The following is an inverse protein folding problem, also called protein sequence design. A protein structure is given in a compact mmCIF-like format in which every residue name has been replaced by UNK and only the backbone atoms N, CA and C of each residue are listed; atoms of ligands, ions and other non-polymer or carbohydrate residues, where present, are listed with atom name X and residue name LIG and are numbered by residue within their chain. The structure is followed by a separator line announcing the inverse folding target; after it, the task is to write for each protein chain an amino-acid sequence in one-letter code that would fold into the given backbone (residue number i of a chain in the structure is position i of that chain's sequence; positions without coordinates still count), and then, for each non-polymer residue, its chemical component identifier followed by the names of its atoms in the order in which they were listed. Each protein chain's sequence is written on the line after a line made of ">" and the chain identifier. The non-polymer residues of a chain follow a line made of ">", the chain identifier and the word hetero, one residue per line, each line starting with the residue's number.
data_IF_936355328780
#
_entry.id   IF_936355328780
#
_cell.length_a   1.000
_cell.length_b   1.000
_cell.length_c   1.000
_cell.angle_alpha   90.00
_cell.angle_beta   90.00
_cell.angle_gamma   90.00
#
_symmetry.space_group_name_H-M   'P 1'
#
loop_
_entity.id
_entity.type
_entity.pdbx_description
1 polymer ?
#
# COMPACT_ATOMS: atom_id res chain seq x y z
N UNK A 1 18.87 -15.06 8.65
CA UNK A 1 18.69 -13.94 7.56
C UNK A 1 16.89 -14.50 7.61
N UNK A 2 16.10 -13.24 7.70
CA UNK A 2 14.39 -13.11 7.14
C UNK A 2 14.30 -13.49 5.94
N UNK A 3 13.15 -14.26 5.74
CA UNK A 3 12.26 -14.12 4.17
C UNK A 3 12.32 -12.82 3.75
N UNK A 4 12.44 -12.64 2.30
CA UNK A 4 12.09 -11.62 2.20
C UNK A 4 10.17 -11.95 1.83
N UNK A 5 9.37 -10.94 2.09
CA UNK A 5 7.77 -10.94 1.96
C UNK A 5 7.70 -10.96 0.33
N UNK A 6 8.34 -10.32 -0.32
CA UNK A 6 8.29 -9.74 -1.59
C UNK A 6 9.04 -9.08 -2.01
N UNK A 7 9.14 -8.62 -3.63
CA UNK A 7 9.92 -7.64 -3.71
C UNK A 7 8.93 -7.47 -5.08
N UNK A 8 9.64 -5.96 -5.91
CA UNK A 8 8.50 -5.63 -7.07
C UNK A 8 7.28 -4.90 -6.56
N UNK A 9 6.15 -4.82 -7.50
CA UNK A 9 4.73 -3.90 -6.87
C UNK A 9 3.95 -4.73 -6.30
N UNK A 10 4.04 -4.32 -4.70
CA UNK A 10 2.59 -4.49 -4.21
C UNK A 10 1.17 -3.34 -4.10
N UNK A 11 0.28 -4.23 -4.80
CA UNK A 11 -0.66 -2.47 -4.82
C UNK A 11 -1.86 -2.85 -3.11
N UNK A 12 -1.96 -1.40 -3.01
CA UNK A 12 -2.52 -1.14 -2.11
C UNK A 12 -4.16 -0.66 -2.77
N UNK A 13 -4.99 -2.21 -2.63
CA UNK A 13 -5.62 -2.11 -3.67
C UNK A 13 -7.05 -1.90 -2.93
N UNK A 14 -7.62 -0.76 -3.90
CA UNK A 14 -9.21 -0.01 -3.29
C UNK A 14 -10.42 -1.36 -3.08
N UNK A 15 -10.95 -0.43 -2.18
CA UNK A 15 -12.28 -1.68 -1.41
C UNK A 15 -13.34 -1.20 -2.49
N UNK A 16 -14.19 -1.55 -3.52
CA UNK A 16 -15.16 -1.24 -3.68
C UNK A 16 -16.46 -1.44 -2.69
N UNK A 17 -17.22 0.14 -2.59
CA UNK A 17 -18.45 -0.52 -2.09
C UNK A 17 -19.50 0.08 -3.04
N UNK A 18 -20.85 -1.52 -2.70
CA UNK A 18 -21.97 -0.61 -2.93
C UNK A 18 -23.38 -0.90 -2.23
N UNK A 19 -24.44 -0.01 -2.42
CA UNK A 19 -25.45 0.42 -1.29
C UNK A 19 -25.01 -0.12 0.04
N UNK A 20 -23.63 0.79 0.63
CA UNK A 20 -23.34 0.75 1.91
C UNK A 20 -22.68 -0.57 2.25
N UNK A 21 -22.04 -1.64 1.54
CA UNK A 21 -21.83 -2.68 1.68
C UNK A 21 -20.11 -2.71 0.67
N UNK A 22 -19.16 -3.84 1.22
CA UNK A 22 -18.19 -4.12 0.17
C UNK A 22 -19.14 -5.04 -1.57
N UNK A 23 -18.46 -4.73 -2.40
CA UNK A 23 -19.23 -5.26 -3.29
C UNK A 23 -18.07 -6.50 -3.93
N UNK A 24 -18.23 -7.36 -3.12
CA UNK A 24 -17.07 -8.43 -3.42
C UNK A 24 -16.90 -8.92 -4.39
N UNK A 25 -18.20 -9.36 -5.83
CA UNK A 25 -18.00 -9.63 -7.03
C UNK A 25 -17.34 -8.71 -8.07
N UNK A 26 -17.57 -7.47 -7.44
CA UNK A 26 -16.18 -5.99 -8.37
C UNK A 26 -14.91 -6.33 -7.85
N UNK A 27 -14.76 -6.62 -6.31
CA UNK A 27 -13.71 -6.76 -5.71
C UNK A 27 -12.71 -7.61 -6.41
N UNK A 28 -13.38 -8.81 -6.95
CA UNK A 28 -13.00 -10.32 -7.37
C UNK A 28 -11.93 -9.90 -8.94
N UNK A 29 -12.89 -9.00 -9.21
CA UNK A 29 -12.19 -8.85 -10.73
C UNK A 29 -11.11 -7.59 -10.94
N UNK A 30 -10.96 -7.07 -9.89
CA UNK A 30 -10.04 -6.10 -9.84
C UNK A 30 -9.02 -6.35 -9.06
N UNK A 31 -9.24 -8.17 -8.11
CA UNK A 31 -7.86 -8.53 -7.43
C UNK A 31 -7.51 -9.61 -9.15
N UNK A 32 -8.20 -10.19 -9.72
CA UNK A 32 -8.04 -10.34 -11.02
C UNK A 32 -6.49 -10.25 -11.71
N UNK A 33 -7.40 -8.73 -12.02
CA UNK A 33 -6.66 -8.02 -12.73
C UNK A 33 -5.37 -7.09 -12.51
N UNK A 34 -5.17 -7.14 -10.83
CA UNK A 34 -3.93 -7.07 -10.56
C UNK A 34 -3.34 -8.33 -10.71
N UNK A 35 -3.32 -9.10 -10.38
CA UNK A 35 -2.79 -10.95 -10.84
C UNK A 35 -2.53 -10.95 -12.16
N UNK A 36 -3.54 -10.79 -13.25
CA UNK A 36 -3.23 -10.73 -14.66
C UNK A 36 -2.14 -9.85 -15.31
N UNK A 37 -1.91 -8.78 -14.36
CA UNK A 37 -1.02 -7.18 -14.68
C UNK A 37 0.04 -7.74 -14.24
N UNK A 38 0.88 -8.63 -13.29
CA UNK A 38 1.64 -9.05 -12.89
C UNK A 38 2.25 -8.03 -11.51
N UNK A 39 0.78 -8.04 -10.96
CA UNK A 39 1.32 -7.37 -9.51
C UNK A 39 1.73 -8.20 -8.79
N UNK A 40 3.26 -8.25 -7.69
CA UNK A 40 4.17 -8.86 -6.91
C UNK A 40 2.88 -9.58 -5.78
N UNK A 41 2.41 -8.72 -5.01
CA UNK A 41 1.93 -8.70 -3.77
C UNK A 41 0.12 -8.03 -3.84
N UNK A 42 -1.10 -8.03 -2.83
CA UNK A 42 -1.75 -7.60 -3.33
C UNK A 42 -1.96 -7.17 -0.99
N UNK A 43 -2.19 -5.90 -0.75
CA UNK A 43 -2.51 -5.17 0.26
C UNK A 43 -3.85 -4.67 0.58
N UNK A 44 -4.44 -5.66 0.95
CA UNK A 44 -6.18 -5.77 1.32
C UNK A 44 -6.31 -4.74 2.69
N UNK A 45 -7.19 -3.80 3.01
CA UNK A 45 -7.92 -3.48 4.00
C UNK A 45 -6.66 -2.33 4.33
N UNK A 46 -5.56 -1.47 3.45
CA UNK A 46 -4.83 -0.46 3.80
C UNK A 46 -5.41 0.89 3.30
N UNK A 47 -5.03 1.93 3.82
CA UNK A 47 -5.58 3.20 3.77
C UNK A 47 -6.77 3.12 2.39
N UNK A 48 -5.81 3.00 1.35
CA UNK A 48 -6.63 3.16 -0.20
C UNK A 48 -7.63 2.22 -0.01
N UNK A 49 -8.22 0.72 0.44
CA UNK A 49 -8.88 0.16 0.74
C UNK A 49 -9.71 0.24 1.92
N UNK A 50 -9.95 2.10 2.67
CA UNK A 50 -10.93 2.79 2.99
C UNK A 50 -11.29 1.92 4.58
N UNK A 51 -9.93 1.03 4.85
CA UNK A 51 -10.25 0.52 6.42
C UNK A 51 -10.54 1.48 7.52
N UNK A 52 -10.44 2.49 7.44
CA UNK A 52 -11.13 3.34 8.69
C UNK A 52 -12.51 3.86 8.53
N UNK A 53 -13.10 3.26 7.64
CA UNK A 53 -14.50 3.26 7.26
C UNK A 53 -15.52 2.12 7.50
N UNK A 54 -14.50 1.15 7.76
CA UNK A 54 -14.93 -0.69 7.98
C UNK A 54 -14.98 -0.87 8.92
N UNK A 55 -16.06 -1.98 9.52
CA UNK A 55 -16.20 -2.39 10.78
C UNK A 55 -15.49 -3.47 10.58
N UNK A 56 -15.08 -3.98 11.79
CA UNK A 56 -14.11 -4.62 11.99
C UNK A 56 -14.48 -6.18 11.70
N UNK A 57 -15.89 -6.33 11.14
CA UNK A 57 -16.82 -7.60 10.93
C UNK A 57 -16.14 -7.36 8.90
N UNK A 58 -16.49 -6.20 8.79
CA UNK A 58 -16.48 -6.11 7.22
C UNK A 58 -14.84 -6.25 6.67
N UNK A 59 -14.15 -5.86 7.53
CA UNK A 59 -12.60 -6.18 7.41
C UNK A 59 -12.13 -7.56 6.96
N UNK A 60 -12.25 -8.21 8.04
CA UNK A 60 -12.25 -9.60 8.50
C UNK A 60 -12.74 -10.87 6.97
N UNK A 61 -14.09 -10.02 6.90
CA UNK A 61 -15.02 -10.79 5.59
C UNK A 61 -13.76 -10.33 4.11
N UNK A 62 -13.47 -8.97 4.12
CA UNK A 62 -12.63 -8.47 3.06
C UNK A 62 -11.38 -8.84 2.80
N UNK A 63 -10.74 -9.45 3.97
CA UNK A 63 -9.43 -10.03 4.14
C UNK A 63 -9.25 -11.36 3.75
N UNK A 64 -10.93 -11.61 3.88
CA UNK A 64 -11.10 -13.58 3.90
C UNK A 64 -11.30 -13.89 2.33
N UNK A 65 -12.17 -12.94 1.92
CA UNK A 65 -12.12 -12.74 0.76
C UNK A 65 -10.94 -12.85 -0.53
N UNK A 66 -10.40 -11.80 0.30
CA UNK A 66 -9.17 -11.43 -0.82
C UNK A 66 -8.13 -12.63 -0.99
N UNK A 67 -7.98 -12.64 0.18
CA UNK A 67 -7.27 -14.48 0.40
C UNK A 67 -7.89 -15.68 -0.35
N UNK A 68 -8.59 -15.88 -0.17
CA UNK A 68 -9.38 -17.20 -0.87
C UNK A 68 -9.49 -16.76 -2.23
N UNK A 69 -9.65 -15.29 -2.75
CA UNK A 69 -9.47 -14.85 -4.62
C UNK A 69 -8.47 -15.02 -4.98
N UNK A 70 -7.38 -15.11 -4.19
CA UNK A 70 -5.42 -14.72 -4.32
C UNK A 70 -5.10 -16.45 -4.91
N UNK A 71 -5.50 -17.16 -3.64
CA UNK A 71 -5.38 -18.37 -3.79
C UNK A 71 -4.14 -18.33 -4.08
N UNK A 72 -3.60 -18.03 -3.02
CA UNK A 72 -1.60 -18.12 -2.92
C UNK A 72 -0.89 -17.63 -4.46
N UNK A 73 -1.44 -17.63 -6.02
CA UNK A 73 -0.94 -16.79 -6.51
C UNK A 73 0.19 -15.98 -5.90
N UNK A 74 -0.34 -14.64 -5.29
CA UNK A 74 0.83 -13.88 -5.14
C UNK A 74 0.30 -13.34 -3.61
N UNK A 75 1.60 -12.61 -2.35
CA UNK A 75 1.51 -12.85 -0.97
C UNK A 75 0.16 -11.56 -0.89
N UNK A 76 -0.50 -11.93 -0.10
CA UNK A 76 -1.62 -11.18 0.81
C UNK A 76 -0.82 -10.71 1.85
N UNK A 77 -1.13 -9.61 2.05
CA UNK A 77 -0.89 -8.32 2.72
C UNK A 77 -1.82 -7.87 3.89
N UNK A 78 -2.47 -7.67 5.00
CA UNK A 78 -3.60 -7.28 5.66
C UNK A 78 -2.86 -5.99 6.78
N UNK A 79 -3.59 -4.82 5.70
CA UNK A 79 -4.38 -3.40 6.78
C UNK A 79 -4.49 -3.92 8.30
N UNK A 80 -3.37 -4.06 9.32
CA UNK A 80 -4.37 -4.03 10.73
C UNK A 80 -4.10 -3.10 11.84
N UNK A 81 -3.23 -2.01 11.52
CA UNK A 81 -3.11 -1.28 12.02
C UNK A 81 -3.77 -0.55 12.43
N UNK A 82 -3.62 0.34 13.98
CA UNK A 82 -4.96 0.84 14.84
C UNK A 82 -3.80 2.00 15.40
N UNK A 83 -4.19 2.71 15.93
CA UNK A 83 -4.05 4.16 17.35
C UNK A 83 -4.16 3.41 18.61
N UNK A 84 -5.14 2.37 18.74
CA UNK A 84 -4.39 1.91 19.94
C UNK A 84 -3.81 0.31 19.59
N UNK A 85 -3.38 -0.18 20.62
CA UNK A 85 -2.19 -1.23 20.41
C UNK A 85 -2.83 -2.76 20.85
N UNK A 86 -3.99 -2.57 21.52
CA UNK A 86 -4.79 -3.65 22.00
C UNK A 86 -5.72 -4.07 20.66
N UNK A 87 -6.30 -3.54 20.28
CA UNK A 87 -7.30 -2.86 18.87
C UNK A 87 -6.37 -3.51 17.66
N UNK A 88 -5.00 -3.26 17.89
CA UNK A 88 -4.18 -3.73 16.60
C UNK A 88 -3.89 -4.70 16.58
N UNK A 89 -3.15 -5.42 17.86
CA UNK A 89 -2.84 -6.57 18.19
C UNK A 89 -4.16 -7.99 17.58
N UNK A 90 -5.33 -7.41 18.73
CA UNK A 90 -6.52 -8.32 18.06
C UNK A 90 -6.98 -8.17 16.62
N UNK A 91 -6.65 -6.80 15.51
CA UNK A 91 -6.85 -7.27 14.01
C UNK A 91 -5.20 -8.00 13.28
N UNK A 92 -4.63 -7.84 14.17
CA UNK A 92 -3.26 -8.89 13.56
C UNK A 92 -3.65 -10.34 13.71
N UNK A 93 -3.86 -10.44 14.64
CA UNK A 93 -4.20 -12.00 15.45
C UNK A 93 -5.72 -12.72 14.88
N UNK A 94 -6.63 -11.90 14.39
CA UNK A 94 -7.46 -11.96 13.66
C UNK A 94 -7.39 -12.25 12.04
N UNK A 95 -6.25 -11.50 11.45
CA UNK A 95 -5.58 -11.58 10.41
C UNK A 95 -4.92 -12.62 10.09
N UNK A 96 -4.45 -12.94 10.90
CA UNK A 96 -3.52 -14.38 10.78
C UNK A 96 -4.04 -15.36 11.06
N UNK A 97 -5.72 -15.61 11.41
CA UNK A 97 -5.80 -16.87 11.21
C UNK A 97 -6.51 -16.90 10.10
N UNK A 98 -6.80 -15.82 9.14
CA UNK A 98 -7.31 -16.05 7.95
C UNK A 98 -6.41 -16.53 6.81
N UNK A 99 -4.88 -16.55 6.95
CA UNK A 99 -3.91 -17.46 6.53
C UNK A 99 -3.34 -16.17 5.55
N UNK A 100 -2.97 -14.70 6.23
CA UNK A 100 -2.72 -13.88 4.80
C UNK A 100 -1.04 -13.90 5.17
N UNK A 101 -0.19 -13.63 4.31
CA UNK A 101 1.31 -13.38 4.04
C UNK A 101 1.81 -12.82 5.27
N UNK A 102 0.90 -11.91 5.19
CA UNK A 102 2.30 -10.21 5.68
C UNK A 102 0.77 -9.26 6.64
N UNK A 103 1.52 -8.82 7.19
CA UNK A 103 0.40 -7.50 8.19
C UNK A 103 1.31 -6.38 8.15
N UNK A 104 0.34 -5.27 7.43
CA UNK A 104 0.84 -3.94 7.40
C UNK A 104 0.38 -2.80 8.25
N UNK A 105 1.19 -2.70 9.52
CA UNK A 105 0.63 -2.11 10.55
C UNK A 105 1.15 -0.38 10.17
N UNK A 106 0.24 0.31 10.06
CA UNK A 106 0.52 2.15 10.10
C UNK A 106 1.28 2.16 11.73
N UNK A 107 1.65 3.11 11.75
CA UNK A 107 1.76 4.22 13.67
C UNK A 107 0.86 4.38 14.09
N UNK A 108 0.86 4.50 15.26
CA UNK A 108 -0.47 5.28 15.86
C UNK A 108 -0.61 6.73 15.65
N UNK A 109 -1.73 6.83 14.86
CA UNK A 109 -2.42 8.52 14.34
C UNK A 109 -3.11 8.78 15.71
N UNK A 110 -2.85 10.45 15.19
CA UNK A 110 -3.81 11.10 16.07
C UNK A 110 -3.21 11.39 17.52
N UNK A 111 -2.96 10.09 18.56
CA UNK A 111 -2.61 10.02 20.08
C UNK A 111 -0.93 10.55 19.71
N UNK A 112 -0.45 10.45 18.90
CA UNK A 112 1.26 10.79 18.51
C UNK A 112 2.07 9.94 19.56
N UNK A 113 2.27 8.95 19.43
CA UNK A 113 3.05 7.87 19.93
C UNK A 113 4.58 8.50 20.32
N UNK A 114 5.86 8.54 21.07
CA UNK A 114 7.07 8.66 21.40
C UNK A 114 7.63 7.64 20.59
N UNK A 115 9.13 7.95 20.49
CA UNK A 115 9.80 6.69 19.76
C UNK A 115 9.68 5.65 20.83
N UNK A 116 10.03 5.84 22.16
CA UNK A 116 9.73 5.05 22.77
C UNK A 116 8.68 4.05 22.95
N UNK A 117 7.14 4.72 22.81
CA UNK A 117 5.65 4.03 22.43
C UNK A 117 5.57 3.39 21.31
N UNK A 118 6.24 3.66 20.31
CA UNK A 118 6.72 3.12 19.08
C UNK A 118 7.35 1.61 19.05
N UNK A 119 8.15 1.78 19.59
CA UNK A 119 9.14 0.50 19.79
C UNK A 119 8.06 -0.49 20.95
N UNK A 120 7.52 0.01 21.90
CA UNK A 120 6.74 -1.20 22.70
C UNK A 120 5.54 -1.48 22.02
N UNK A 121 4.43 -0.24 21.46
CA UNK A 121 3.41 -0.61 20.52
C UNK A 121 3.90 -2.18 19.04
N UNK A 122 5.14 -1.86 18.40
CA UNK A 122 5.46 -2.78 17.40
C UNK A 122 5.99 -3.80 17.90
N UNK A 123 6.98 -3.90 19.69
CA UNK A 123 6.99 -5.16 20.20
C UNK A 123 5.74 -5.92 20.43
N UNK A 124 5.13 -5.37 21.02
CA UNK A 124 3.71 -6.24 22.00
C UNK A 124 2.98 -6.60 20.86
N UNK A 125 2.53 -6.08 19.59
CA UNK A 125 2.04 -6.88 18.38
C UNK A 125 2.83 -7.75 18.02
N UNK A 126 4.07 -7.62 17.38
CA UNK A 126 5.08 -8.83 16.67
C UNK A 126 5.25 -9.88 18.20
N UNK A 127 5.51 -9.85 18.76
CA UNK A 127 5.19 -10.76 19.97
C UNK A 127 4.58 -11.77 20.04
N UNK A 128 3.00 -11.51 19.42
CA UNK A 128 1.70 -11.96 19.61
C UNK A 128 1.38 -12.62 18.16
N UNK A 129 1.92 -12.56 17.36
CA UNK A 129 1.78 -13.18 15.99
C UNK A 129 3.09 -13.80 15.35
N UNK A 130 3.07 -14.93 14.38
CA UNK A 130 3.61 -15.55 13.60
C UNK A 130 4.26 -14.77 12.33
N UNK A 131 3.03 -14.29 12.13
CA UNK A 131 2.53 -13.48 10.66
C UNK A 131 4.07 -12.16 10.35
N UNK A 132 4.73 -11.90 9.51
CA UNK A 132 6.07 -11.25 9.32
C UNK A 132 4.93 -9.52 8.99
N UNK A 133 5.50 -8.71 10.09
CA UNK A 133 5.05 -7.09 9.93
C UNK A 133 5.80 -6.64 9.23
N UNK A 134 4.99 -5.71 8.27
CA UNK A 134 5.26 -4.18 7.53
C UNK A 134 4.87 -3.05 8.34
N UNK A 135 6.12 -2.72 8.85
CA UNK A 135 5.50 -1.37 9.51
C UNK A 135 5.38 -0.04 8.12
N UNK A 136 4.63 0.27 8.60
CA UNK A 136 3.75 1.58 7.66
C UNK A 136 4.55 2.86 8.71
N UNK A 137 5.02 4.12 7.49
CA UNK A 137 5.80 5.07 8.24
C UNK A 137 5.16 6.05 7.45
N UNK A 138 3.94 7.03 7.84
CA UNK A 138 3.36 8.11 6.93
C UNK A 138 2.94 9.05 7.29
N UNK A 139 3.98 10.14 8.16
CA UNK A 139 3.87 11.14 8.74
C UNK A 139 2.81 12.17 8.46
N UNK A 140 2.68 12.37 7.30
CA UNK A 140 1.54 13.30 6.71
C UNK A 140 0.47 12.97 6.71
N UNK A 141 -0.02 11.97 7.48
CA UNK A 141 -1.35 11.46 7.81
C UNK A 141 -1.42 11.26 9.01
N UNK A 142 -0.50 10.80 10.15
CA UNK A 142 -0.30 10.03 11.32
C UNK A 142 -0.14 11.10 11.86
N UNK A 143 0.98 12.08 11.76
CA UNK A 143 2.04 12.64 12.61
C UNK A 143 2.78 12.62 13.61
N UNK A 144 2.79 11.40 13.38
CA UNK A 144 4.17 10.46 13.63
C UNK A 144 5.09 10.22 12.80
N UNK A 145 6.74 10.20 13.12
CA UNK A 145 7.34 9.80 12.23
C UNK A 145 8.33 8.86 13.13
N UNK A 146 8.64 7.08 12.33
CA UNK A 146 9.63 6.60 13.03
C UNK A 146 10.98 7.01 12.76
N UNK A 147 11.74 7.35 13.68
CA UNK A 147 13.11 7.60 13.40
C UNK A 147 14.06 6.42 12.87
N UNK A 148 15.22 6.57 12.42
CA UNK A 148 16.13 5.60 11.73
C UNK A 148 16.56 4.55 12.77
N UNK A 149 16.66 5.19 14.30
CA UNK A 149 17.07 4.19 15.14
C UNK A 149 16.22 3.26 15.81
N UNK A 150 14.81 3.95 15.98
CA UNK A 150 13.57 3.42 16.29
C UNK A 150 13.61 1.94 15.22
N UNK A 151 13.45 2.40 13.86
CA UNK A 151 14.16 1.23 12.72
C UNK A 151 14.78 -0.21 13.04
N UNK A 152 15.97 0.55 13.50
CA UNK A 152 17.48 0.05 13.62
C UNK A 152 17.30 -1.03 14.87
N UNK A 153 16.16 -0.78 15.95
CA UNK A 153 15.90 -1.51 17.19
C UNK A 153 14.80 -2.32 16.99
N UNK A 154 13.84 -2.23 15.83
CA UNK A 154 12.32 -3.07 15.66
C UNK A 154 13.03 -3.90 14.85
N UNK A 155 14.09 -3.69 13.93
CA UNK A 155 14.85 -4.66 12.51
C UNK A 155 15.01 -5.54 13.74
N UNK A 156 15.88 -5.88 14.84
CA UNK A 156 16.23 -6.97 15.35
C UNK A 156 14.68 -8.08 15.65
N UNK A 157 13.67 -7.24 15.70
CA UNK A 157 13.12 -8.29 16.31
C UNK A 157 12.92 -9.69 15.06
N UNK A 158 12.37 -10.66 14.95
CA UNK A 158 12.62 -11.61 14.32
C UNK A 158 11.27 -11.55 12.68
N UNK A 159 9.89 -11.29 13.43
CA UNK A 159 8.85 -11.57 12.88
C UNK A 159 8.37 -9.93 12.39
N UNK A 160 9.35 -8.83 12.41
CA UNK A 160 9.52 -7.08 11.53
C UNK A 160 10.29 -7.87 10.54
N UNK A 161 9.37 -7.62 9.52
CA UNK A 161 10.25 -7.91 8.04
C UNK A 161 10.74 -6.37 7.19
N UNK A 162 10.27 -5.47 7.45
CA UNK A 162 10.75 -4.17 6.90
C UNK A 162 9.45 -2.86 7.02
N UNK A 163 9.88 -1.86 6.04
CA UNK A 163 9.27 -0.93 6.16
C UNK A 163 8.14 -0.30 4.93
N UNK A 164 6.96 -0.10 4.79
CA UNK A 164 6.52 1.05 4.06
C UNK A 164 6.91 1.99 4.27
N UNK A 165 8.12 2.80 3.46
CA UNK A 165 8.24 4.01 3.74
C UNK A 165 7.86 5.43 3.19
N UNK A 166 6.40 6.54 4.04
CA UNK A 166 6.15 7.50 3.48
C UNK A 166 6.50 8.31 3.64
N UNK A 167 7.70 8.85 3.83
CA UNK A 167 8.19 10.03 4.65
C UNK A 167 8.10 11.23 3.50
N UNK A 168 8.80 10.95 2.63
CA UNK A 168 9.40 11.94 1.25
C UNK A 168 10.65 12.57 1.96
N UNK A 169 11.46 11.95 2.79
CA UNK A 169 12.87 11.97 3.67
C UNK A 169 13.93 11.32 2.88
N UNK A 170 14.36 11.35 1.81
CA UNK A 170 15.38 10.88 1.55
C UNK A 170 16.83 10.53 2.50
N UNK A 171 17.33 11.53 3.23
CA UNK A 171 18.05 11.71 4.31
C UNK A 171 17.48 10.90 5.11
N UNK A 172 16.84 10.75 5.73
CA UNK A 172 16.30 9.49 6.64
C UNK A 172 16.07 7.98 5.93
N UNK A 173 15.73 7.63 5.18
CA UNK A 173 15.62 6.81 4.29
C UNK A 173 17.47 6.01 4.26
N UNK A 174 17.90 7.26 3.53
CA UNK A 174 19.45 6.46 3.99
C UNK A 174 20.49 6.09 5.02
N UNK A 175 19.79 7.13 5.92
CA UNK A 175 20.30 6.93 7.27
C UNK A 175 19.78 5.24 7.71
N UNK A 176 18.31 5.18 7.81
CA UNK A 176 17.41 3.99 8.08
C UNK A 176 18.29 2.45 7.49
N UNK A 177 18.27 2.83 6.57
CA UNK A 177 18.86 1.63 5.30
C UNK A 177 20.34 1.24 6.02
N UNK A 178 21.38 2.48 6.27
CA UNK A 178 22.66 1.93 6.76
C UNK A 178 22.19 1.49 8.56
N UNK A 179 21.38 1.42 8.99
CA UNK A 179 21.36 1.45 10.32
C UNK A 179 21.17 0.02 10.57
N UNK A 180 20.17 -0.56 9.51
CA UNK A 180 19.04 -1.31 9.39
C UNK A 180 20.13 -2.67 8.91
N UNK A 181 19.60 -4.13 9.28
CA UNK A 181 20.19 -5.38 8.71
C UNK A 181 19.74 -5.05 7.25
N UNK A 182 20.63 -5.94 6.45
CA UNK A 182 20.43 -6.21 4.83
C UNK A 182 18.80 -6.62 4.81
N UNK A 183 18.38 -7.68 5.30
CA UNK A 183 17.28 -8.10 5.21
C UNK A 183 16.08 -7.47 5.93
N UNK A 184 16.15 -6.21 6.11
CA UNK A 184 15.27 -5.44 6.35
C UNK A 184 14.54 -4.95 5.53
N UNK A 185 13.71 -5.23 4.96
CA UNK A 185 12.52 -4.51 3.49
C UNK A 185 12.47 -3.03 3.54
N UNK A 186 12.50 -2.68 2.78
CA UNK A 186 12.18 -1.20 2.76
C UNK A 186 11.53 -0.73 0.80
N UNK A 187 9.83 -0.81 1.08
CA UNK A 187 9.34 -0.45 -0.15
C UNK A 187 8.69 0.66 -0.06
N UNK A 188 8.89 1.46 -0.90
CA UNK A 188 8.19 2.95 -1.35
C UNK A 188 6.39 2.94 -1.11
N UNK A 189 6.23 3.62 -0.04
CA UNK A 189 5.12 4.04 -0.01
C UNK A 189 4.68 5.06 -0.68
N UNK A 190 5.48 5.93 -1.46
CA UNK A 190 5.52 6.82 -2.56
C UNK A 190 5.53 6.31 -3.60
N UNK A 191 4.39 6.64 -5.09
CA UNK A 191 4.62 6.18 -6.26
C UNK A 191 5.72 6.57 -7.23
N UNK A 192 5.82 8.04 -6.97
CA UNK A 192 6.98 8.89 -7.81
C UNK A 192 8.45 8.75 -7.06
N UNK A 193 8.14 8.00 -5.73
CA UNK A 193 9.74 7.74 -5.06
C UNK A 193 10.25 6.35 -5.81
N UNK A 194 9.91 5.07 -6.09
CA UNK A 194 9.94 3.97 -6.39
C UNK A 194 11.30 4.04 -6.82
N UNK A 195 11.88 4.39 -7.92
CA UNK A 195 12.86 4.36 -8.37
C UNK A 195 14.26 4.83 -7.41
N UNK A 196 13.78 6.28 -7.04
CA UNK A 196 15.20 6.47 -5.79
C UNK A 196 15.54 5.53 -4.51
N UNK A 197 13.99 4.95 -4.33
CA UNK A 197 14.53 4.21 -3.15
C UNK A 197 14.85 2.53 -3.44
N UNK A 198 14.56 1.92 -4.57
CA UNK A 198 15.35 1.00 -5.16
C UNK A 198 16.60 0.86 -5.20
N UNK A 199 17.14 2.46 -5.74
CA UNK A 199 18.30 2.59 -6.37
C UNK A 199 19.29 2.33 -4.39
N UNK A 200 18.39 2.64 -3.78
CA UNK A 200 18.89 2.75 -2.13
C UNK A 200 19.18 1.71 -1.72
N UNK A 201 18.40 0.39 -2.31
CA UNK A 201 18.58 -0.91 -2.41
C UNK A 201 16.85 -1.37 -1.32
N UNK A 202 15.90 -0.35 -1.61
CA UNK A 202 14.95 -1.08 -1.54
C UNK A 202 13.93 -2.12 -2.48
N UNK A 203 13.01 -2.83 -1.64
CA UNK A 203 12.77 -3.87 -2.29
C UNK A 203 11.62 -4.10 -3.19
N UNK A 204 11.54 -2.52 -3.29
CA UNK A 204 10.25 -2.24 -4.35
C UNK A 204 9.00 -1.70 -4.21
N UNK A 205 7.53 -1.39 -4.20
CA UNK A 205 6.73 -0.29 -4.03
C UNK A 205 5.79 -0.87 -3.25
N UNK A 206 4.71 -0.02 -2.42
CA UNK A 206 3.50 -1.02 -2.20
C UNK A 206 2.84 0.86 -2.79
N UNK A 207 2.15 0.48 -4.07
CA UNK A 207 1.54 1.45 -4.95
C UNK A 207 0.05 1.49 -4.89
N UNK A 208 -0.30 2.92 -5.36
CA UNK A 208 -1.45 2.68 -5.20
C UNK A 208 -1.62 3.44 -7.26
N UNK A 209 -0.75 3.56 -7.98
CA UNK A 209 -1.09 3.55 -9.44
C UNK A 209 -0.78 2.69 -9.95
N UNK A 210 -0.53 1.35 -9.36
CA UNK A 210 -1.04 -0.03 -9.61
C UNK A 210 -2.38 -0.23 -10.13
N UNK A 211 -2.99 0.08 -9.04
CA UNK A 211 -4.43 0.02 -9.30
C UNK A 211 -5.15 0.04 -10.45
N UNK A 212 -4.30 1.05 -11.17
CA UNK A 212 -4.43 2.06 -12.37
C UNK A 212 -3.90 1.15 -13.61
N UNK A 213 -2.50 1.26 -13.47
CA UNK A 213 -1.27 0.23 -14.02
C UNK A 213 -0.41 -0.51 -13.80
N UNK A 214 -0.85 -1.93 -13.22
CA UNK A 214 -0.59 -2.93 -12.60
C UNK A 214 0.71 -3.21 -12.90
N UNK A 215 0.64 -3.20 -14.60
CA UNK A 215 1.83 -3.88 -15.69
C UNK A 215 3.02 -2.74 -15.45
N UNK A 216 2.95 -1.57 -15.65
CA UNK A 216 3.84 -0.48 -15.89
C UNK A 216 4.37 -0.40 -14.54
N UNK A 217 3.59 -0.58 -13.17
CA UNK A 217 4.08 -0.89 -12.03
C UNK A 217 5.53 -1.71 -11.72
N UNK A 218 4.40 -3.12 -12.13
CA UNK A 218 5.54 -4.28 -12.45
C UNK A 218 7.16 -4.23 -12.66
N UNK A 219 6.69 -3.44 -14.03
CA UNK A 219 7.69 -3.54 -15.35
C UNK A 219 8.95 -2.48 -14.54
N UNK A 220 8.12 -1.14 -13.56
CA UNK A 220 9.38 -0.30 -13.45
C UNK A 220 9.80 -1.10 -11.82
N UNK A 221 9.34 -2.05 -11.15
CA UNK A 221 10.33 -2.31 -10.32
C UNK A 221 11.09 -3.47 -10.68
N UNK A 222 10.76 -4.38 -11.54
CA UNK A 222 11.42 -5.54 -12.66
C UNK A 222 13.12 -4.65 -13.04
N UNK A 223 12.62 -3.57 -13.68
CA UNK A 223 13.48 -3.09 -14.29
C UNK A 223 14.64 -2.08 -13.32
N UNK A 224 14.43 -1.94 -11.55
CA UNK A 224 14.94 -1.40 -10.50
C UNK A 224 15.48 -2.61 -10.27
N UNK A 225 15.22 -3.88 -9.90
CA UNK A 225 15.51 -4.68 -8.86
C UNK A 225 16.58 -5.78 -10.53
N UNK A 226 16.51 -5.17 -11.46
CA UNK A 226 17.77 -5.75 -12.57
C UNK A 226 18.84 -4.60 -12.57
N UNK A 227 18.84 -3.51 -11.69
CA UNK A 227 20.00 -2.11 -11.79
C UNK A 227 19.68 -1.52 -12.96
N UNK A 228 18.33 -1.51 -13.64
CA UNK A 228 18.13 -0.80 -15.05
C UNK A 228 17.87 0.64 -14.79
N UNK A 229 18.61 1.27 -14.07
CA UNK A 229 18.15 2.45 -13.21
C UNK A 229 17.84 3.85 -14.42
N UNK A 230 18.66 3.67 -15.59
CA UNK A 230 18.25 5.06 -16.49
C UNK A 230 17.09 4.15 -17.30
N UNK A 231 16.75 2.78 -17.73
CA UNK A 231 15.10 2.75 -18.07
C UNK A 231 14.28 2.75 -16.96
N UNK A 232 14.11 2.46 -15.58
CA UNK A 232 13.34 2.64 -14.76
C UNK A 232 13.29 4.46 -14.49
N UNK A 233 14.06 4.59 -14.86
CA UNK A 233 13.86 6.82 -14.28
C UNK A 233 13.40 7.46 -15.30
N UNK A 234 13.17 6.92 -16.60
CA UNK A 234 12.66 7.34 -18.00
C UNK A 234 11.21 6.76 -17.56
N UNK A 235 10.54 5.65 -17.46
CA UNK A 235 9.31 5.14 -16.91
C UNK A 235 8.32 5.54 -15.61
N UNK A 236 9.65 5.68 -14.33
CA UNK A 236 9.19 7.20 -13.36
C UNK A 236 9.01 8.11 -14.10
N UNK A 237 9.80 8.55 -14.68
CA UNK A 237 9.04 9.97 -15.21
C UNK A 237 8.20 10.31 -16.25
N UNK A 238 7.96 9.34 -17.22
CA UNK A 238 6.56 9.48 -17.70
C UNK A 238 5.56 8.65 -17.48
N UNK A 239 5.52 8.23 -16.19
CA UNK A 239 4.05 7.90 -14.65
C UNK A 239 4.07 9.19 -13.78
N UNK A 240 4.94 10.26 -14.14
CA UNK A 240 4.72 11.07 -12.58
C UNK A 240 3.57 12.05 -12.64
N UNK A 241 3.32 12.62 -14.23
CA UNK A 241 1.54 12.69 -14.78
C UNK A 241 0.57 12.29 -13.40
N UNK A 242 0.77 10.90 -13.54
CA UNK A 242 -0.49 10.08 -13.60
C UNK A 242 -0.22 10.13 -11.80
N UNK A 243 0.77 9.64 -11.28
CA UNK A 243 0.91 10.10 -10.09
C UNK A 243 0.57 11.39 -9.53
N UNK A 244 0.87 12.39 -9.83
CA UNK A 244 0.18 13.47 -9.08
C UNK A 244 -0.97 13.81 -9.73
N UNK A 245 -1.99 13.26 -10.53
CA UNK A 245 -3.67 13.21 -11.01
C UNK A 245 -3.76 12.22 -9.41
N UNK A 246 -3.57 10.90 -9.15
CA UNK A 246 -3.86 10.26 -8.25
C UNK A 246 -3.97 10.83 -6.63
N UNK A 247 -3.51 11.63 -6.43
CA UNK A 247 -2.76 12.38 -5.53
C UNK A 247 -2.84 13.97 -4.95
N UNK A 248 -3.84 14.23 -6.49
CA UNK A 248 -4.46 15.61 -5.77
C UNK A 248 -5.37 15.84 -5.23
N UNK A 249 -6.07 15.05 -4.72
CA UNK A 249 -6.95 15.34 -3.39
C UNK A 249 -6.61 13.69 -2.79
N UNK A 250 -7.27 14.02 -1.20
CA UNK A 250 -7.08 12.92 -0.21
C UNK A 250 -7.22 11.42 -1.25
N UNK A 251 -6.36 10.86 -1.07
CA UNK A 251 -6.02 9.06 -1.55
C UNK A 251 -7.09 8.48 -0.34
N UNK A 252 -8.40 7.55 -0.86
CA UNK A 252 -8.76 7.03 -2.26
C UNK A 252 -9.34 7.52 -3.24
N UNK A 253 -9.71 8.74 -2.95
CA UNK A 253 -10.66 9.59 -4.02
C UNK A 253 -10.66 9.76 -5.09
N UNK A 254 -9.11 10.34 -5.79
CA UNK A 254 -8.61 10.30 -7.26
C UNK A 254 -8.21 8.82 -7.78
N UNK A 255 -8.10 7.85 -7.10
CA UNK A 255 -7.97 6.62 -7.24
C UNK A 255 -9.00 5.79 -8.03
N UNK A 256 -10.10 5.71 -7.23
CA UNK A 256 -11.60 5.18 -7.09
C UNK A 256 -12.37 5.61 -8.52
N UNK A 257 -11.98 7.35 -8.34
CA UNK A 257 -12.64 8.17 -9.85
C UNK A 257 -12.00 7.85 -10.87
N UNK A 258 -10.61 7.21 -11.05
CA UNK A 258 -9.92 6.69 -12.25
C UNK A 258 -10.34 5.53 -12.67
N UNK A 259 -10.62 4.53 -11.62
CA UNK A 259 -11.19 3.47 -12.00
C UNK A 259 -12.74 3.43 -12.68
N UNK A 260 -13.45 4.09 -12.13
CA UNK A 260 -14.73 4.63 -13.08
C UNK A 260 -14.41 4.96 -13.76
N UNK A 261 -13.56 5.99 -14.40
CA UNK A 261 -13.66 6.61 -15.51
C UNK A 261 -12.62 5.37 -16.86
N UNK A 262 -12.07 4.70 -16.18
CA UNK A 262 -11.60 3.29 -16.94
C UNK A 262 -13.09 2.45 -16.72
N UNK A 263 -13.84 3.13 -16.67
CA UNK A 263 -14.99 1.69 -16.94
C UNK A 263 -15.35 0.30 -15.97
N UNK A 264 -14.13 0.54 -14.90
CA UNK A 264 -14.08 -0.54 -13.74
C UNK A 264 -15.12 -0.27 -12.51
N UNK A 265 -15.56 -1.04 -12.04
CA UNK A 265 -16.23 -1.15 -10.22
C UNK A 265 -15.41 -0.81 -9.58
N UNK A 266 -15.00 0.57 -8.93
CA UNK A 266 -14.68 0.88 -8.12
C UNK A 266 -15.38 1.55 -7.09
N UNK A 267 -16.72 1.40 -6.84
CA UNK A 267 -17.74 1.35 -5.85
C UNK A 267 -17.49 2.86 -5.77
N UNK A 268 -18.74 3.00 -4.82
CA UNK A 268 -18.68 4.56 -3.78
C UNK A 268 -17.70 5.12 -2.86
N UNK A 269 -17.46 5.83 -2.21
CA UNK A 269 -16.52 6.71 -1.27
C UNK A 269 -17.63 6.50 0.10
N UNK A 270 -16.42 5.76 1.31
CA UNK A 270 -17.44 6.66 2.14
C UNK A 270 -17.33 7.36 2.69
N UNK A 271 -18.01 8.33 3.78
CA UNK A 271 -17.93 9.30 4.40
C UNK A 271 -17.12 8.93 5.48
N UNK A 272 -15.86 10.02 5.21
CA UNK A 272 -15.91 11.23 5.76
C UNK A 272 -15.45 11.81 4.25
N UNK A 273 -14.92 10.40 3.34
CA UNK A 273 -14.73 10.84 1.80
C UNK A 273 -15.90 11.11 1.19
N UNK A 274 -15.96 11.91 0.14
CA UNK A 274 -16.62 12.38 -1.01
C UNK A 274 -16.35 12.45 -2.15
N UNK A 275 -16.80 12.71 -3.73
CA UNK A 275 -16.71 12.61 -4.69
C UNK A 275 -15.49 13.69 -5.40
N UNK A 276 -14.44 13.48 -5.86
CA UNK A 276 -13.94 14.76 -6.24
C UNK A 276 -14.51 15.83 -6.43
N UNK A 277 -13.50 17.27 -7.39
CA UNK A 277 -14.06 18.29 -7.78
C UNK A 277 -14.12 17.77 -8.95
N UNK A 278 -15.17 18.64 -10.23
CA UNK A 278 -14.86 18.68 -11.41
C UNK A 278 -13.38 18.77 -11.75
N UNK A 279 -12.50 19.85 -11.37
CA UNK A 279 -11.15 20.13 -11.62
C UNK A 279 -10.19 19.09 -11.48
N UNK A 280 -10.78 17.68 -10.48
CA UNK A 280 -9.63 16.90 -9.99
C UNK A 280 -10.22 15.63 -11.35
N UNK A 281 -11.60 15.94 -11.21
CA UNK A 281 -11.89 14.87 -12.80
C UNK A 281 -11.49 15.12 -13.88
N UNK A 282 -11.20 16.35 -14.25
CA UNK A 282 -10.55 16.80 -15.81
C UNK A 282 -8.92 16.48 -15.49
N UNK A 283 -8.74 16.57 -14.52
CA UNK A 283 -7.32 16.10 -14.45
C UNK A 283 -6.74 14.53 -14.41
N UNK A 284 -7.66 14.10 -14.08
CA UNK A 284 -7.80 12.58 -13.95
C UNK A 284 -8.20 12.66 -15.61
N UNK A 285 -8.85 12.74 -16.15
CA UNK A 285 -8.71 12.36 -17.67
C UNK A 285 -8.08 12.62 -18.52
N UNK A 286 -7.06 13.76 -18.44
CA UNK A 286 -5.81 14.29 -18.88
C UNK A 286 -4.88 12.44 -18.91
N UNK A 287 -4.49 12.82 -17.26
CA UNK A 287 -3.47 12.06 -17.19
C UNK A 287 -3.83 10.65 -17.79
N UNK A 288 -5.51 10.29 -17.84
CA UNK A 288 -5.28 8.69 -17.85
C UNK A 288 -5.09 8.58 -19.78
N UNK A 289 -6.11 9.91 -20.44
CA UNK A 289 -5.81 10.00 -21.94
C UNK A 289 -4.29 9.62 -22.52
N UNK A 290 -3.32 10.40 -21.56
CA UNK A 290 -2.07 9.83 -21.88
C UNK A 290 -1.23 8.33 -21.96
N UNK A 291 -2.32 7.30 -21.42
CA UNK A 291 -2.23 6.08 -21.31
C UNK A 291 -3.10 5.17 -22.18
N UNK A 292 -4.03 5.94 -22.78
CA UNK A 292 -5.28 5.52 -23.32
C UNK A 292 -6.04 4.51 -23.00
N UNK A 293 -6.49 4.88 -21.46
CA UNK A 293 -6.91 4.27 -20.38
C UNK A 293 -8.65 4.82 -20.74
N UNK A 294 -8.67 5.51 -21.28
CA UNK A 294 -10.49 6.17 -21.46
C UNK A 294 -10.91 5.21 -22.22
N UNK A 295 -12.35 4.94 -21.85
CA UNK A 295 -12.96 4.08 -22.92
C UNK A 295 -13.61 4.82 -24.29
N UNK A 296 -13.42 4.92 -25.58
CA UNK A 296 -13.93 5.09 -26.81
C UNK A 296 -15.17 5.52 -26.53
N UNK A 297 -15.43 6.80 -26.51
CA UNK A 297 -16.96 7.73 -26.34
C UNK A 297 -17.41 7.23 -27.80
N UNK A 298 -18.22 6.42 -27.50
CA UNK A 298 -19.70 5.51 -28.87
C UNK A 298 -20.16 6.97 -29.15
N UNK A 299 -20.03 7.56 -29.83
CA UNK A 299 -20.83 8.45 -30.60
C UNK A 299 -22.18 7.77 -30.70
#
# INVERSE_FOLDING_TARGET
>A
MKDILFTGSGVAIVTPFHAGAVNFPAFGRLIDRQIDGGTDAIIVCGTTGEAATMTQKERMETIAYCVDRVAGRVPVIAGTGANDTQVARENALAAERLGVDGLLIVTPYYNKATQQGLLRHYKVIADSVGTPIILYNVPSRTGVNIQPETYAELAQHPNIAGVKEASGNFSQIQKTRNLCPADFSIWSGNDDETAAICMLGGSGVISVVANVLPAEMHRLTALCLANDFSAAGRLQLKLKPLCDALFCEVNPIPVKTALTLMGLEAGELRLPLCPPTDASVERLKLALSSWDLLPEQTS
#
